data_IF_038720201588
#
_entry.id   IF_038720201588
#
_cell.length_a   1.000
_cell.length_b   1.000
_cell.length_c   1.000
_cell.angle_alpha   90.00
_cell.angle_beta   90.00
_cell.angle_gamma   90.00
#
_symmetry.space_group_name_H-M   'P 1'
#
loop_
_entity.id
_entity.type
_entity.pdbx_description
1 polymer ?
#
# COMPACT_ATOMS: atom_id res chain seq x y z
N UNK A 1 -85.47 29.84 -35.43
CA UNK A 1 -84.83 31.02 -34.43
C UNK A 1 -83.18 30.66 -34.78
N UNK A 2 -82.10 31.02 -36.01
CA UNK A 2 -81.73 32.41 -36.17
C UNK A 2 -81.42 33.34 -35.43
N UNK A 3 -80.33 33.18 -34.42
CA UNK A 3 -79.39 34.21 -34.25
C UNK A 3 -77.83 34.18 -34.79
N UNK A 4 -77.53 35.00 -35.90
CA UNK A 4 -75.93 34.94 -36.12
C UNK A 4 -74.87 36.03 -34.85
N UNK A 5 -73.97 36.11 -34.70
CA UNK A 5 -73.53 37.04 -34.31
C UNK A 5 -71.68 36.71 -34.51
N UNK A 6 -71.61 37.09 -35.69
CA UNK A 6 -70.28 37.36 -36.17
C UNK A 6 -69.53 38.63 -35.17
N UNK A 7 -68.16 37.91 -34.87
CA UNK A 7 -67.37 38.70 -34.05
C UNK A 7 -66.20 38.42 -34.82
N UNK A 8 -65.28 39.26 -35.43
CA UNK A 8 -63.89 39.08 -35.92
C UNK A 8 -62.90 39.95 -35.53
N UNK A 9 -61.83 39.23 -36.02
CA UNK A 9 -60.29 39.87 -35.60
C UNK A 9 -59.73 40.00 -34.36
N UNK A 10 -58.43 39.66 -34.24
CA UNK A 10 -57.28 40.13 -33.90
C UNK A 10 -56.19 39.05 -33.71
N UNK A 11 -55.54 37.89 -34.93
CA UNK A 11 -54.91 37.21 -34.50
C UNK A 11 -53.45 38.07 -34.46
N UNK A 12 -52.82 38.28 -33.05
CA UNK A 12 -51.37 38.29 -32.97
C UNK A 12 -50.42 37.49 -32.93
N UNK A 13 -49.81 37.55 -34.23
CA UNK A 13 -48.72 36.44 -35.08
C UNK A 13 -47.25 36.55 -33.72
N UNK A 14 -47.44 36.02 -33.00
CA UNK A 14 -46.28 36.16 -31.90
C UNK A 14 -45.13 35.33 -33.12
N UNK A 15 -44.38 36.17 -33.85
CA UNK A 15 -42.85 35.47 -34.41
C UNK A 15 -42.15 34.45 -33.40
N UNK A 16 -42.40 33.44 -33.73
CA UNK A 16 -41.39 32.55 -33.08
C UNK A 16 -40.32 32.54 -34.25
N UNK A 17 -39.19 33.03 -33.92
CA UNK A 17 -38.18 33.02 -34.54
C UNK A 17 -37.48 31.50 -34.09
N UNK A 18 -37.16 30.90 -35.06
CA UNK A 18 -36.46 29.42 -34.91
C UNK A 18 -34.85 30.17 -34.20
N UNK A 19 -34.45 30.04 -33.21
CA UNK A 19 -33.68 29.75 -32.38
C UNK A 19 -32.63 28.76 -33.13
N UNK A 20 -32.00 28.74 -33.81
CA UNK A 20 -30.94 27.57 -34.21
C UNK A 20 -30.11 28.01 -33.22
N UNK A 21 -30.36 27.00 -32.24
CA UNK A 21 -29.33 27.34 -30.80
C UNK A 21 -28.52 26.09 -31.13
N UNK A 22 -28.05 25.62 -32.59
CA UNK A 22 -26.81 24.81 -32.37
C UNK A 22 -25.58 25.31 -31.57
N UNK A 23 -26.09 25.01 -30.09
CA UNK A 23 -24.99 24.97 -29.33
C UNK A 23 -23.33 24.10 -29.78
N UNK A 24 -22.36 24.17 -28.94
CA UNK A 24 -20.98 23.90 -29.45
C UNK A 24 -21.47 22.20 -29.83
N UNK A 25 -20.67 21.59 -30.30
CA UNK A 25 -20.80 20.14 -30.12
C UNK A 25 -20.87 19.31 -29.16
N UNK A 26 -21.36 18.44 -28.70
CA UNK A 26 -21.26 17.77 -27.41
C UNK A 26 -19.59 17.01 -27.51
N UNK A 27 -19.38 17.05 -26.40
CA UNK A 27 -17.71 16.90 -26.35
C UNK A 27 -17.67 15.09 -26.73
N UNK A 28 -16.71 14.56 -27.37
CA UNK A 28 -16.43 13.42 -27.72
C UNK A 28 -16.38 12.55 -27.14
N UNK A 29 -17.89 11.27 -27.03
CA UNK A 29 -18.01 10.14 -25.83
C UNK A 29 -16.24 9.96 -25.54
N UNK A 30 -16.01 9.95 -24.15
CA UNK A 30 -14.50 9.72 -23.28
C UNK A 30 -14.53 8.31 -24.13
N UNK A 31 -13.23 8.07 -24.37
CA UNK A 31 -12.77 6.96 -24.51
C UNK A 31 -13.02 6.09 -23.18
N UNK A 32 -13.36 4.90 -23.39
CA UNK A 32 -13.43 3.73 -22.21
C UNK A 32 -11.97 3.54 -22.07
N UNK A 33 -11.79 3.73 -20.42
CA UNK A 33 -11.07 3.99 -19.69
C UNK A 33 -9.98 2.45 -19.80
N UNK A 34 -9.25 2.19 -20.25
CA UNK A 34 -8.55 0.74 -20.24
C UNK A 34 -8.40 0.51 -18.87
N UNK A 35 -9.30 -0.41 -18.46
CA UNK A 35 -9.37 -1.37 -16.92
C UNK A 35 -8.67 -2.12 -16.73
N UNK A 36 -7.67 -2.77 -17.30
CA UNK A 36 -6.65 -3.85 -17.14
C UNK A 36 -5.55 -3.60 -16.59
N UNK A 37 -5.29 -3.82 -15.28
CA UNK A 37 -3.99 -3.46 -14.48
C UNK A 37 -2.72 -3.42 -15.03
N UNK A 38 -1.70 -2.28 -15.28
CA UNK A 38 -0.68 -2.33 -15.58
C UNK A 38 0.21 -3.02 -14.97
N UNK A 39 1.35 -2.98 -15.09
CA UNK A 39 2.12 -4.22 -14.80
C UNK A 39 2.93 -3.38 -13.52
N UNK A 40 2.51 -2.48 -13.18
CA UNK A 40 2.51 -1.84 -11.59
C UNK A 40 1.81 -1.45 -10.42
N UNK A 41 0.38 -2.09 -10.87
CA UNK A 41 -0.47 -1.69 -10.42
C UNK A 41 -0.24 -3.02 -8.96
N UNK A 42 -0.71 -2.00 -7.78
CA UNK A 42 -0.72 -2.65 -6.61
C UNK A 42 -1.82 -3.72 -6.38
N UNK A 43 -1.00 -5.17 -6.54
CA UNK A 43 -2.19 -6.43 -6.09
C UNK A 43 -1.46 -6.66 -4.82
N UNK A 44 -2.54 -7.48 -3.48
CA UNK A 44 -2.51 -7.32 -2.42
C UNK A 44 -1.19 -8.74 -2.76
N UNK A 45 -1.02 -9.98 -3.31
CA UNK A 45 0.04 -10.62 -3.40
C UNK A 45 1.33 -9.56 -3.75
N UNK A 46 1.87 -8.72 -4.47
CA UNK A 46 2.35 -7.89 -4.51
C UNK A 46 3.11 -6.88 -3.19
N UNK A 47 2.05 -6.48 -2.72
CA UNK A 47 1.98 -5.57 -1.93
C UNK A 47 2.79 -6.49 -0.29
N UNK A 48 2.52 -7.58 -0.73
CA UNK A 48 2.66 -8.74 0.57
C UNK A 48 3.99 -9.31 0.52
N UNK A 49 4.89 -9.10 -0.87
CA UNK A 49 6.05 -9.68 -1.22
C UNK A 49 6.81 -8.29 -0.68
N UNK A 50 5.94 -7.09 -0.35
CA UNK A 50 7.11 -6.06 -0.64
C UNK A 50 7.51 -5.19 -1.61
N UNK A 51 7.05 -5.97 -2.77
CA UNK A 51 7.28 -5.33 -4.20
C UNK A 51 6.68 -4.00 -4.37
N UNK A 52 7.68 -3.05 -4.84
CA UNK A 52 7.24 -1.80 -5.78
C UNK A 52 5.76 -1.81 -6.29
N UNK A 53 4.92 -0.98 -6.05
CA UNK A 53 3.81 -0.61 -6.72
C UNK A 53 3.06 0.23 -6.88
N UNK A 54 1.92 0.71 -7.80
CA UNK A 54 1.44 1.82 -7.50
C UNK A 54 -0.31 1.87 -7.70
N UNK A 55 -0.88 2.38 -6.93
CA UNK A 55 -2.24 2.42 -6.18
C UNK A 55 -3.28 2.83 -7.45
N UNK A 56 -3.65 2.22 -8.50
CA UNK A 56 -4.46 2.44 -9.55
C UNK A 56 -6.14 2.85 -9.30
N UNK A 57 -6.53 1.59 -8.35
CA UNK A 57 -7.79 1.88 -8.29
C UNK A 57 -8.41 2.73 -7.33
N UNK A 58 -9.46 3.67 -7.82
CA UNK A 58 -9.99 4.82 -6.58
C UNK A 58 -11.15 4.69 -6.69
N UNK A 59 -11.86 3.42 -6.09
CA UNK A 59 -13.33 3.79 -6.51
C UNK A 59 -14.24 5.07 -6.02
N UNK A 60 -15.54 5.07 -5.91
CA UNK A 60 -15.89 6.21 -5.40
C UNK A 60 -17.05 5.54 -4.02
N UNK A 61 -16.79 6.42 -2.64
CA UNK A 61 -17.31 5.50 -1.89
C UNK A 61 -18.65 6.07 -2.00
N UNK A 62 -19.64 4.79 -1.79
CA UNK A 62 -20.63 4.50 -1.54
C UNK A 62 -21.38 4.40 0.03
N UNK A 63 -22.12 4.34 -0.09
CA UNK A 63 -23.22 4.22 1.36
C UNK A 63 -22.35 2.65 2.77
N UNK A 64 -22.74 3.11 3.87
CA UNK A 64 -21.69 2.01 4.24
C UNK A 64 -22.55 0.69 4.98
N UNK A 65 -21.92 -0.17 4.24
CA UNK A 65 -22.46 -1.68 4.59
C UNK A 65 -21.61 -2.70 5.36
N UNK A 66 -21.85 -3.16 6.32
CA UNK A 66 -22.02 -4.26 7.08
C UNK A 66 -20.77 -5.43 6.12
N UNK A 67 -22.07 -5.98 5.36
CA UNK A 67 -21.37 -7.25 4.68
C UNK A 67 -20.11 -6.17 3.48
N UNK A 68 -20.04 -5.21 3.12
CA UNK A 68 -18.83 -4.83 2.20
C UNK A 68 -17.66 -4.94 3.60
N UNK A 69 -18.11 -4.48 4.73
CA UNK A 69 -16.67 -4.48 5.52
C UNK A 69 -16.62 -5.56 6.02
N UNK A 70 -17.36 -6.59 6.25
CA UNK A 70 -16.98 -8.01 5.97
C UNK A 70 -15.61 -8.84 5.33
N UNK A 71 -16.63 -8.72 3.92
CA UNK A 71 -16.06 -9.12 3.29
C UNK A 71 -14.68 -8.06 2.73
N UNK A 72 -14.40 -7.13 3.22
CA UNK A 72 -13.20 -6.06 2.77
C UNK A 72 -11.90 -7.41 4.00
N UNK A 73 -12.48 -7.40 5.61
CA UNK A 73 -11.91 -7.81 6.45
C UNK A 73 -11.05 -9.69 5.96
N UNK A 74 -11.89 -10.13 5.67
CA UNK A 74 -12.16 -11.61 5.01
C UNK A 74 -10.35 -11.65 3.55
N UNK A 75 -10.89 -10.26 2.80
CA UNK A 75 -9.96 -10.25 1.68
C UNK A 75 -8.77 -10.11 2.27
N UNK A 76 -8.88 -8.91 3.64
CA UNK A 76 -7.55 -8.89 4.10
C UNK A 76 -6.76 -9.62 4.69
N UNK A 77 -7.79 -10.63 5.32
CA UNK A 77 -7.00 -11.90 6.06
C UNK A 77 -6.36 -13.05 5.10
N UNK A 78 -6.73 -12.71 4.18
CA UNK A 78 -5.97 -13.67 3.12
C UNK A 78 -4.24 -13.70 2.85
N UNK A 79 -4.19 -12.44 3.57
CA UNK A 79 -2.50 -12.16 3.72
C UNK A 79 -1.95 -13.28 4.83
N UNK A 80 -2.78 -13.92 5.26
CA UNK A 80 -2.47 -14.61 6.41
C UNK A 80 -1.58 -15.65 6.01
N UNK A 81 -1.59 -16.27 4.44
CA UNK A 81 -1.23 -17.63 3.57
C UNK A 81 0.10 -17.23 2.98
N UNK A 82 0.85 -15.47 3.13
CA UNK A 82 1.87 -15.77 3.54
C UNK A 82 2.80 -15.38 4.53
N UNK A 83 2.30 -16.21 6.23
CA UNK A 83 3.25 -16.03 7.10
C UNK A 83 4.01 -16.89 6.89
N UNK A 84 3.69 -18.22 6.42
CA UNK A 84 4.52 -19.27 6.71
C UNK A 84 5.45 -18.86 5.43
N UNK A 85 5.77 -18.25 4.69
CA UNK A 85 6.81 -17.67 3.87
C UNK A 85 7.53 -16.68 4.69
N UNK A 86 6.81 -15.87 5.30
CA UNK A 86 7.42 -14.96 5.84
C UNK A 86 8.56 -15.66 7.30
N UNK A 87 7.60 -16.50 7.54
CA UNK A 87 8.53 -16.97 9.02
C UNK A 87 9.50 -18.37 8.88
N UNK A 88 9.80 -18.18 7.31
CA UNK A 88 11.13 -19.35 6.96
C UNK A 88 11.94 -18.61 6.90
N UNK A 89 13.23 -18.84 7.89
CA UNK A 89 14.30 -17.99 7.26
C UNK A 89 15.00 -18.71 5.84
N UNK A 90 15.77 -17.72 5.29
CA UNK A 90 16.17 -17.79 3.73
C UNK A 90 16.82 -19.41 4.21
N UNK A 91 17.44 -19.55 5.04
CA UNK A 91 18.94 -20.43 4.95
C UNK A 91 18.25 -21.95 5.10
N UNK A 92 16.59 -21.73 5.52
CA UNK A 92 15.77 -23.35 6.36
C UNK A 92 14.86 -23.33 5.27
N UNK A 93 13.91 -24.67 5.36
CA UNK A 93 13.17 -25.17 4.72
C UNK A 93 11.85 -25.20 5.10
N UNK A 94 11.53 -24.83 6.46
CA UNK A 94 10.45 -24.55 7.60
C UNK A 94 10.59 -23.49 8.03
N UNK A 95 8.87 -22.86 8.42
CA UNK A 95 8.60 -21.78 8.68
C UNK A 95 8.80 -21.82 10.43
N UNK A 96 9.40 -21.09 11.43
CA UNK A 96 9.25 -21.48 12.37
C UNK A 96 7.32 -21.45 12.80
N UNK A 97 7.05 -22.33 13.66
CA UNK A 97 6.07 -22.51 13.85
C UNK A 97 5.07 -21.39 14.95
N UNK A 98 6.09 -20.76 15.54
CA UNK A 98 5.44 -19.96 16.78
C UNK A 98 5.58 -18.48 16.03
N UNK A 99 6.46 -18.23 15.25
CA UNK A 99 6.05 -16.90 14.66
C UNK A 99 5.59 -17.14 13.17
N UNK A 100 5.04 -17.92 12.55
CA UNK A 100 4.24 -18.46 11.98
C UNK A 100 2.96 -17.91 12.51
N UNK A 101 2.29 -18.59 13.71
CA UNK A 101 1.17 -17.96 14.54
C UNK A 101 1.22 -16.98 14.85
N UNK A 102 1.95 -16.16 15.41
CA UNK A 102 2.09 -14.75 15.98
C UNK A 102 1.82 -13.89 14.38
N UNK A 103 2.40 -14.53 13.28
CA UNK A 103 1.93 -13.79 12.37
C UNK A 103 0.30 -13.54 12.05
N UNK A 104 -0.30 -14.62 11.32
CA UNK A 104 -1.60 -14.98 11.52
C UNK A 104 -2.36 -14.01 12.10
N UNK A 105 -2.48 -14.33 13.86
CA UNK A 105 -2.94 -13.33 14.83
C UNK A 105 -3.07 -12.52 14.38
N UNK A 106 -1.73 -11.63 14.59
CA UNK A 106 -1.28 -9.92 14.22
C UNK A 106 -2.21 -10.04 13.04
N UNK A 107 -2.22 -10.62 11.88
CA UNK A 107 -2.87 -10.44 10.13
C UNK A 107 -4.11 -10.68 10.55
N UNK A 108 -4.99 -11.53 11.13
CA UNK A 108 -6.38 -11.06 11.72
C UNK A 108 -6.47 -10.21 12.43
N UNK A 109 -5.97 -9.41 13.74
CA UNK A 109 -6.08 -8.15 14.30
C UNK A 109 -6.02 -7.04 13.14
N UNK A 110 -5.59 -6.59 12.23
CA UNK A 110 -5.09 -5.71 11.40
C UNK A 110 -6.26 -5.92 10.42
N UNK A 111 -6.88 -7.24 9.94
CA UNK A 111 -7.99 -7.55 9.26
C UNK A 111 -9.13 -7.25 9.45
N UNK A 112 -9.53 -7.29 10.89
CA UNK A 112 -10.83 -7.08 11.79
C UNK A 112 -10.60 -5.51 12.03
N UNK A 113 -10.01 -4.71 11.97
CA UNK A 113 -9.28 -3.27 12.96
C UNK A 113 -9.24 -2.55 11.61
N UNK A 114 -8.36 -2.51 11.17
CA UNK A 114 -7.86 -1.80 9.97
C UNK A 114 -8.37 -1.76 8.70
N UNK A 115 -9.29 -2.49 8.28
CA UNK A 115 -9.47 -3.23 6.95
C UNK A 115 -10.56 -2.85 6.35
N UNK A 116 -11.41 -3.00 7.10
CA UNK A 116 -13.26 -2.69 7.06
C UNK A 116 -13.43 -1.86 5.90
N UNK A 117 -12.56 -0.64 5.83
CA UNK A 117 -13.44 0.66 4.98
C UNK A 117 -14.57 1.37 5.23
N UNK A 118 -14.71 0.97 6.55
CA UNK A 118 -16.32 1.99 6.84
C UNK A 118 -17.35 0.73 6.24
N UNK A 119 -17.11 -0.06 5.18
CA UNK A 119 -17.99 -0.85 4.47
C UNK A 119 -18.46 0.05 3.11
N UNK A 120 -17.84 1.15 2.95
CA UNK A 120 -17.97 2.14 2.00
C UNK A 120 -17.20 1.90 0.62
N UNK A 121 -15.83 1.04 1.05
CA UNK A 121 -15.24 1.40 -0.10
C UNK A 121 -14.95 0.25 -0.19
N UNK A 122 -14.61 -1.11 -1.73
CA UNK A 122 -14.10 -1.87 -1.74
C UNK A 122 -12.67 -2.08 -1.73
N UNK A 123 -12.06 -2.89 -0.43
CA UNK A 123 -10.32 -3.64 -0.46
C UNK A 123 -9.78 -3.36 -1.68
N UNK A 124 -10.33 -3.95 -3.00
CA UNK A 124 -9.74 -4.53 -3.67
C UNK A 124 -10.87 -4.55 -5.31
N UNK A 125 -10.61 -4.44 -6.20
CA UNK A 125 -11.69 -4.57 -7.71
C UNK A 125 -11.45 -6.28 -7.97
N UNK A 126 -12.22 -6.35 -9.03
CA UNK A 126 -12.50 -7.78 -10.10
C UNK A 126 -10.85 -8.68 -10.36
N UNK A 127 -10.29 -7.53 -10.64
CA UNK A 127 -8.74 -7.56 -11.18
C UNK A 127 -7.75 -7.91 -9.78
N UNK A 128 -8.47 -7.64 -8.26
CA UNK A 128 -7.07 -7.90 -6.96
C UNK A 128 -6.49 -6.59 -7.29
N UNK A 129 -6.49 -5.57 -7.82
CA UNK A 129 -6.03 -4.20 -7.85
C UNK A 129 -6.30 -3.48 -6.09
N UNK A 130 -5.63 -3.13 -5.26
CA UNK A 130 -6.13 -2.52 -4.13
C UNK A 130 -6.58 -0.94 -4.54
N UNK A 131 -7.61 -0.88 -3.99
CA UNK A 131 -8.13 0.44 -3.81
C UNK A 131 -6.92 1.48 -2.99
N UNK A 132 -6.96 2.49 -3.61
CA UNK A 132 -5.76 3.83 -2.95
C UNK A 132 -6.31 4.19 -1.14
N UNK A 133 -7.53 4.12 -1.36
CA UNK A 133 -8.22 4.50 0.14
C UNK A 133 -7.99 2.95 1.22
N UNK A 134 -7.37 1.71 0.55
CA UNK A 134 -7.08 1.15 1.10
C UNK A 134 -5.75 0.59 1.91
N UNK A 135 -4.79 1.93 1.41
CA UNK A 135 -3.09 1.91 1.51
C UNK A 135 -2.91 1.90 2.86
N UNK A 136 -3.40 2.71 3.68
CA UNK A 136 -3.26 2.14 5.55
C UNK A 136 -3.31 0.76 5.86
N UNK A 137 -4.10 0.18 5.07
CA UNK A 137 -4.39 -1.40 5.46
C UNK A 137 -3.44 -2.33 4.71
N UNK A 138 -3.30 -2.32 3.47
CA UNK A 138 -2.00 -2.95 2.42
C UNK A 138 -1.10 -2.60 3.58
N UNK A 139 -0.27 -1.66 3.79
CA UNK A 139 0.41 -1.25 4.59
C UNK A 139 0.82 -1.78 5.78
N UNK A 140 -0.19 -1.59 6.80
CA UNK A 140 -0.30 -2.65 8.06
C UNK A 140 0.05 -3.77 7.84
N UNK A 141 -0.52 -4.62 6.73
CA UNK A 141 -0.50 -6.03 6.89
C UNK A 141 1.20 -6.30 6.02
N UNK A 142 1.57 -5.23 5.18
CA UNK A 142 2.63 -5.42 4.77
C UNK A 142 3.51 -5.62 5.57
N UNK A 143 3.41 -4.53 6.68
CA UNK A 143 4.24 -4.85 7.90
C UNK A 143 4.45 -5.59 8.83
N UNK A 144 3.39 -6.47 9.06
CA UNK A 144 3.40 -7.03 9.52
C UNK A 144 4.21 -8.65 9.13
N UNK A 145 4.13 -8.71 7.83
CA UNK A 145 5.08 -9.76 7.34
C UNK A 145 6.45 -9.15 6.93
N UNK A 146 6.87 -8.11 6.76
CA UNK A 146 7.74 -7.62 6.85
C UNK A 146 8.90 -7.73 8.33
N UNK A 147 7.90 -7.44 9.33
CA UNK A 147 8.43 -7.84 10.76
C UNK A 147 8.24 -9.33 10.97
N UNK A 148 7.86 -9.93 10.84
CA UNK A 148 7.59 -11.87 10.98
C UNK A 148 9.09 -12.27 9.75
N UNK A 149 8.96 -11.48 8.67
CA UNK A 149 10.85 -12.14 7.92
C UNK A 149 12.22 -11.43 8.59
N UNK A 150 12.16 -10.26 9.27
CA UNK A 150 13.40 -9.77 10.36
C UNK A 150 13.07 -10.92 11.07
N UNK A 151 12.55 -11.38 12.15
CA UNK A 151 12.64 -12.00 13.32
C UNK A 151 12.85 -13.10 12.86
N UNK A 152 12.82 -13.69 11.70
CA UNK A 152 13.10 -14.95 11.08
C UNK A 152 14.68 -15.42 11.04
N UNK A 153 14.99 -13.86 10.17
CA UNK A 153 16.39 -13.58 9.65
C UNK A 153 17.27 -13.62 11.25
N UNK A 154 17.03 -12.28 11.83
CA UNK A 154 17.10 -12.59 12.96
C UNK A 154 17.24 -13.45 14.43
N UNK A 155 16.81 -14.23 14.11
CA UNK A 155 16.68 -15.27 15.34
C UNK A 155 17.38 -16.66 14.94
N UNK A 156 17.16 -16.66 13.43
CA UNK A 156 18.84 -17.57 12.48
C UNK A 156 20.57 -17.07 13.01
N UNK A 157 20.21 -15.64 13.08
CA UNK A 157 22.07 -15.39 12.97
C UNK A 157 21.97 -15.57 14.57
N UNK A 158 21.12 -15.12 15.13
CA UNK A 158 21.74 -15.09 17.11
C UNK A 158 21.57 -16.41 17.29
N UNK A 159 20.60 -17.20 16.64
CA UNK A 159 20.84 -18.61 17.30
C UNK A 159 22.16 -19.56 16.87
N UNK A 160 22.87 -19.36 15.67
CA UNK A 160 24.00 -19.29 15.39
C UNK A 160 24.80 -18.86 15.67
N UNK A 161 25.30 -17.95 16.89
CA UNK A 161 26.26 -17.17 17.32
C UNK A 161 26.38 -18.10 18.38
N UNK A 162 24.97 -18.09 19.18
CA UNK A 162 24.90 -19.32 20.56
C UNK A 162 25.23 -20.52 20.38
N UNK A 163 25.18 -21.40 19.00
CA UNK A 163 25.65 -22.55 19.08
C UNK A 163 26.83 -22.80 18.63
N UNK A 164 27.91 -21.73 17.97
CA UNK A 164 29.07 -21.35 17.89
C UNK A 164 29.64 -20.86 19.28
N UNK A 165 28.92 -20.12 20.02
CA UNK A 165 29.87 -20.24 21.35
C UNK A 165 29.65 -21.17 22.17
N UNK A 166 28.76 -22.22 22.28
CA UNK A 166 28.80 -23.27 23.01
C UNK A 166 27.80 -23.11 23.69
N UNK A 167 26.38 -22.10 23.98
CA UNK A 167 25.65 -22.36 24.43
C UNK A 167 24.89 -23.11 25.18
N UNK A 168 24.33 -23.70 25.98
CA UNK A 168 23.53 -24.16 26.33
C UNK A 168 21.81 -24.70 26.10
N UNK A 169 21.96 -24.06 25.22
CA UNK A 169 20.51 -23.31 24.29
C UNK A 169 20.67 -23.91 22.87
N UNK A 170 19.04 -25.08 22.91
CA UNK A 170 19.03 -25.62 21.74
C UNK A 170 18.54 -24.47 20.56
N UNK A 171 18.79 -25.06 19.37
CA UNK A 171 18.15 -23.81 18.09
C UNK A 171 16.49 -23.76 18.39
N UNK A 172 15.65 -24.64 18.55
CA UNK A 172 14.41 -24.61 18.83
C UNK A 172 14.16 -23.63 19.85
N UNK A 173 15.19 -24.12 21.39
CA UNK A 173 14.94 -23.14 22.51
C UNK A 173 14.88 -21.72 22.36
N UNK A 174 16.24 -21.18 21.96
CA UNK A 174 16.77 -19.68 21.22
C UNK A 174 15.69 -18.95 20.12
N UNK A 175 14.82 -20.20 19.19
CA UNK A 175 14.30 -19.03 18.50
C UNK A 175 12.69 -18.52 19.13
N UNK A 176 12.36 -19.80 20.20
CA UNK A 176 11.68 -19.27 21.04
C UNK A 176 11.58 -18.00 21.75
N UNK A 177 12.42 -18.30 22.54
CA UNK A 177 12.97 -16.93 23.60
C UNK A 177 13.16 -15.97 23.01
N UNK A 178 13.78 -15.99 21.94
CA UNK A 178 14.24 -14.37 20.79
C UNK A 178 12.94 -14.28 20.64
N UNK A 179 11.47 -14.72 20.20
CA UNK A 179 10.61 -14.36 19.38
C UNK A 179 9.49 -14.35 20.16
N UNK A 180 9.73 -14.70 21.86
CA UNK A 180 8.75 -14.27 22.66
C UNK A 180 9.62 -12.66 23.53
N UNK A 181 11.04 -12.54 23.03
CA UNK A 181 11.45 -11.22 23.76
C UNK A 181 12.02 -11.47 25.14
N UNK A 182 12.22 -13.00 25.69
CA UNK A 182 12.02 -12.93 26.80
C UNK A 182 13.23 -14.46 27.05
N UNK A 183 14.61 -13.97 26.98
CA UNK A 183 15.51 -14.76 27.03
C UNK A 183 15.37 -15.72 28.60
N UNK A 184 16.28 -16.79 28.56
CA UNK A 184 16.03 -17.27 30.23
C UNK A 184 17.51 -16.51 30.69
N UNK A 185 18.16 -16.85 31.51
CA UNK A 185 18.89 -16.44 32.67
C UNK A 185 20.52 -16.92 31.74
N UNK A 186 19.99 -18.22 31.42
CA UNK A 186 20.91 -19.08 30.49
C UNK A 186 21.48 -18.50 28.89
N UNK A 187 20.64 -17.97 28.35
CA UNK A 187 20.79 -17.43 27.07
C UNK A 187 21.19 -16.11 27.24
N UNK A 188 20.63 -15.16 28.36
CA UNK A 188 20.86 -13.55 28.26
C UNK A 188 22.42 -13.84 29.10
N UNK A 189 22.97 -14.66 29.66
CA UNK A 189 24.29 -15.10 29.77
C UNK A 189 25.41 -15.00 28.78
N UNK A 190 24.98 -15.97 27.82
CA UNK A 190 25.55 -16.49 27.14
C UNK A 190 25.94 -15.25 25.69
N UNK A 191 24.45 -14.41 25.42
CA UNK A 191 24.03 -13.02 24.98
C UNK A 191 24.98 -12.43 25.34
N UNK A 192 25.36 -11.54 26.50
CA UNK A 192 26.19 -10.28 26.80
C UNK A 192 27.34 -10.96 26.60
N UNK A 193 27.90 -12.19 26.98
CA UNK A 193 29.10 -12.23 26.41
C UNK A 193 30.29 -12.48 25.42
N UNK A 194 29.05 -14.00 24.44
CA UNK A 194 29.59 -13.77 22.72
C UNK A 194 28.81 -13.72 21.98
N UNK A 195 27.54 -13.08 21.67
CA UNK A 195 26.45 -12.85 20.94
C UNK A 195 25.69 -11.66 20.99
N UNK A 196 26.20 -10.91 21.80
CA UNK A 196 25.24 -9.42 21.67
C UNK A 196 25.41 -8.71 20.99
N UNK A 197 26.23 -8.84 20.21
CA UNK A 197 25.82 -8.38 18.84
C UNK A 197 25.27 -8.63 17.51
N UNK A 198 24.87 -9.96 17.40
CA UNK A 198 24.52 -10.75 16.25
C UNK A 198 23.04 -10.95 17.14
N UNK A 199 22.79 -10.21 18.47
CA UNK A 199 21.52 -10.52 19.29
C UNK A 199 21.03 -9.39 19.40
N UNK A 200 21.43 -8.42 19.18
CA UNK A 200 21.02 -7.14 19.33
C UNK A 200 20.08 -6.60 18.44
N UNK A 201 18.49 -6.81 18.43
CA UNK A 201 17.50 -6.43 17.48
C UNK A 201 18.01 -5.45 16.85
N UNK A 202 17.63 -4.74 15.87
CA UNK A 202 17.76 -4.44 14.80
C UNK A 202 16.91 -3.11 15.39
N UNK A 203 18.17 -1.81 15.99
CA UNK A 203 17.15 -0.88 15.83
C UNK A 203 16.26 -0.23 15.07
N UNK A 204 15.13 0.38 15.18
CA UNK A 204 14.29 0.86 14.09
C UNK A 204 14.60 2.12 14.42
N UNK A 205 15.64 2.27 14.42
CA UNK A 205 16.32 4.10 14.17
C UNK A 205 17.84 3.99 13.37
N UNK A 206 17.89 3.92 11.99
CA UNK A 206 18.77 4.66 11.25
C UNK A 206 17.56 5.30 9.98
N UNK A 207 17.33 6.89 10.38
CA UNK A 207 17.24 7.14 9.09
C UNK A 207 17.53 7.03 7.87
N UNK A 208 16.93 6.44 6.67
CA UNK A 208 17.97 6.14 5.45
C UNK A 208 18.46 7.72 5.20
N UNK A 209 19.92 7.63 4.98
CA UNK A 209 20.90 7.98 4.85
C UNK A 209 20.15 9.42 3.32
N UNK A 210 20.46 10.67 3.44
CA UNK A 210 19.64 11.11 2.80
C UNK A 210 20.15 11.29 1.81
N UNK A 211 19.01 11.31 0.31
CA UNK A 211 19.70 10.97 -1.10
C UNK A 211 20.35 12.41 -1.40
N UNK A 212 21.28 11.80 -1.93
CA UNK A 212 22.96 13.00 -1.85
C UNK A 212 22.32 14.15 -2.65
N UNK A 213 22.39 15.65 -2.29
CA UNK A 213 21.96 16.62 -2.47
C UNK A 213 22.17 16.76 -4.39
N UNK A 214 20.55 16.70 -5.24
CA UNK A 214 20.80 17.04 -7.06
C UNK A 214 21.26 18.10 -7.13
N UNK A 215 22.38 18.24 -8.01
CA UNK A 215 23.10 19.22 -8.51
C UNK A 215 22.64 19.92 -8.45
N UNK A 216 22.66 21.25 -8.35
CA UNK A 216 21.94 22.58 -8.57
C UNK A 216 22.37 23.14 -9.58
N UNK A 217 21.75 23.28 -10.37
CA UNK A 217 21.49 23.76 -12.10
C UNK A 217 22.61 25.02 -11.84
N UNK A 218 23.38 24.97 -12.31
CA UNK A 218 24.28 26.30 -12.46
C UNK A 218 23.93 26.96 -13.28
N UNK A 219 23.10 27.97 -12.38
CA UNK A 219 23.05 29.44 -13.08
C UNK A 219 24.18 30.18 -13.25
N UNK A 220 25.14 29.70 -14.03
CA UNK A 220 26.08 30.95 -14.64
C UNK A 220 25.61 31.55 -15.65
N UNK A 221 24.64 32.60 -15.73
CA UNK A 221 24.40 33.61 -16.71
C UNK A 221 24.94 34.49 -16.24
N UNK A 222 26.13 34.73 -17.02
CA UNK A 222 27.56 35.52 -16.58
C UNK A 222 27.11 37.24 -17.39
N UNK A 223 25.77 38.02 -16.66
CA UNK A 223 26.44 39.08 -17.19
C UNK A 223 27.75 39.87 -17.89
N UNK A 224 27.50 40.63 -18.75
CA UNK A 224 28.52 41.61 -19.40
C UNK A 224 29.41 41.01 -19.75
N UNK A 225 29.46 41.46 -21.30
CA UNK A 225 30.59 41.47 -21.92
C UNK A 225 30.82 42.62 -23.32
N UNK A 226 30.53 44.22 -22.89
CA UNK A 226 30.25 44.77 -24.15
C UNK A 226 31.52 44.68 -25.18
N UNK A 227 31.31 44.35 -26.21
CA UNK A 227 32.52 45.05 -27.48
C UNK A 227 31.56 45.60 -28.52
N UNK A 228 32.34 46.49 -29.26
CA UNK A 228 31.64 47.23 -29.92
C UNK A 228 31.44 47.28 -31.47
N UNK A 229 30.83 47.64 -32.80
CA UNK A 229 30.68 48.01 -33.59
C UNK A 229 31.74 47.98 -34.42
N UNK A 230 32.21 47.09 -35.36
CA UNK A 230 32.78 47.34 -36.17
C UNK A 230 32.91 46.50 -37.99
N UNK A 231 32.19 47.65 -38.96
CA UNK A 231 32.50 48.16 -40.14
C UNK A 231 31.93 47.29 -41.22
N UNK A 232 31.08 47.35 -41.93
CA UNK A 232 30.86 47.14 -42.75
C UNK A 232 29.96 48.31 -43.96
#
# INVERSE_FOLDING_TARGET
MRFACLALTLTLSSGAFPQDAEGPPAPPPRMPADETPTHYACTLERLFRGDRCTFEFAPVPGAPSEALARENSDAAAAAARFCREAATPRDEHRADPTLRKMCEDEVARVALDGCTLEGRIPLRDAHGRVATAAGECADSLGQVLARTRTMAGFSLGCCRCLADARCEVSAPQCNREMVELSPGDALQSCLDKSCKSSCSAPHREDPLPAPPPLPRPSGRARKAGVEPALKI
#
